data_IF_515535103160
#
_entry.id   IF_515535103160
#
_cell.length_a   1.000
_cell.length_b   1.000
_cell.length_c   1.000
_cell.angle_alpha   90.00
_cell.angle_beta   90.00
_cell.angle_gamma   90.00
#
_symmetry.space_group_name_H-M   'P 1'
#
loop_
_entity.id
_entity.type
_entity.pdbx_description
1 polymer ?
#
# COMPACT_ATOMS: atom_id res chain seq x y z
N UNK A 1 30.21 19.82 -56.45
CA UNK A 1 29.48 20.40 -55.59
C UNK A 1 28.30 19.76 -55.33
N UNK A 2 28.72 19.23 -54.20
CA UNK A 2 27.71 18.10 -53.79
C UNK A 2 26.89 18.97 -52.33
N UNK A 3 25.59 19.15 -52.24
CA UNK A 3 24.94 19.65 -51.23
C UNK A 3 24.74 18.59 -49.86
N UNK A 4 25.72 18.72 -48.45
CA UNK A 4 25.77 18.57 -47.80
C UNK A 4 24.35 18.50 -47.05
N UNK A 5 23.22 17.92 -47.33
CA UNK A 5 21.32 18.23 -46.32
C UNK A 5 22.35 18.01 -44.84
N UNK A 6 22.31 19.02 -43.97
CA UNK A 6 22.20 19.59 -42.41
C UNK A 6 21.16 18.56 -42.20
N UNK A 7 21.05 17.36 -41.67
CA UNK A 7 20.37 16.91 -40.78
C UNK A 7 19.55 17.83 -39.52
N UNK A 8 18.48 18.29 -40.04
CA UNK A 8 17.89 19.32 -39.26
C UNK A 8 17.60 18.37 -37.43
N UNK A 9 18.13 18.90 -36.41
CA UNK A 9 17.71 18.02 -34.99
C UNK A 9 16.38 18.16 -34.80
N UNK A 10 15.96 17.12 -34.60
CA UNK A 10 14.57 16.29 -34.45
C UNK A 10 14.08 17.69 -33.31
N UNK A 11 13.05 18.23 -33.71
CA UNK A 11 12.01 18.97 -32.52
C UNK A 11 11.46 17.72 -32.04
N UNK A 12 11.86 17.79 -30.90
CA UNK A 12 11.41 17.11 -29.75
C UNK A 12 10.10 17.58 -29.47
N UNK A 13 8.67 16.62 -30.11
CA UNK A 13 7.16 17.50 -30.21
C UNK A 13 6.75 17.74 -28.22
N UNK A 14 7.01 19.35 -28.47
CA UNK A 14 6.06 19.56 -26.71
C UNK A 14 5.20 18.52 -26.14
N UNK A 15 5.27 18.23 -25.21
CA UNK A 15 4.07 16.93 -24.77
C UNK A 15 2.74 17.96 -24.22
N UNK A 16 1.52 17.55 -24.79
CA UNK A 16 0.29 18.36 -24.31
C UNK A 16 0.05 17.89 -23.34
N UNK A 17 -0.83 19.07 -22.54
CA UNK A 17 -1.20 19.56 -21.10
C UNK A 17 -1.76 17.75 -20.68
N UNK A 18 -2.21 17.31 -21.52
CA UNK A 18 -3.03 15.97 -20.72
C UNK A 18 -1.96 14.75 -20.97
N UNK A 19 -0.96 14.71 -21.54
CA UNK A 19 0.32 13.95 -21.65
C UNK A 19 1.01 14.42 -20.31
N UNK A 20 1.04 15.40 -20.37
CA UNK A 20 1.87 16.25 -18.45
C UNK A 20 0.95 15.34 -17.73
N UNK A 21 -0.21 15.71 -17.48
CA UNK A 21 -1.23 15.24 -16.71
C UNK A 21 -1.08 13.88 -16.15
N UNK A 22 -1.56 13.06 -16.89
CA UNK A 22 -0.85 11.47 -17.31
C UNK A 22 0.51 10.84 -16.38
N UNK A 23 1.57 11.65 -17.23
CA UNK A 23 2.77 11.12 -16.34
C UNK A 23 2.81 11.65 -14.96
N UNK A 24 2.17 13.11 -14.76
CA UNK A 24 2.25 13.41 -13.33
C UNK A 24 1.49 12.70 -12.28
N UNK A 25 0.23 12.30 -12.86
CA UNK A 25 -0.85 11.22 -12.11
C UNK A 25 0.28 10.16 -11.60
N UNK A 26 0.55 9.45 -13.23
CA UNK A 26 1.59 8.38 -12.83
C UNK A 26 2.53 8.22 -11.93
N UNK A 27 3.15 9.12 -11.97
CA UNK A 27 4.22 8.92 -10.46
C UNK A 27 3.62 9.36 -9.39
N UNK A 28 2.46 10.42 -9.11
CA UNK A 28 2.09 10.33 -8.24
C UNK A 28 1.88 9.21 -7.14
N UNK A 29 0.37 9.07 -8.27
CA UNK A 29 -0.03 7.41 -7.95
C UNK A 29 1.04 6.17 -7.62
N UNK A 30 2.29 6.25 -8.09
CA UNK A 30 2.96 5.11 -8.07
C UNK A 30 4.16 5.27 -6.39
N UNK A 31 3.71 6.66 -6.39
CA UNK A 31 5.01 7.13 -5.00
C UNK A 31 4.99 6.00 -3.78
N UNK A 32 6.59 6.36 -3.14
CA UNK A 32 6.32 5.01 -2.45
C UNK A 32 5.95 5.55 -1.23
N UNK A 33 5.27 4.76 -0.26
CA UNK A 33 4.69 4.92 0.89
C UNK A 33 5.44 5.98 1.63
N UNK A 34 4.14 7.03 2.25
CA UNK A 34 4.46 8.39 2.68
C UNK A 34 5.06 9.19 1.94
N UNK A 35 5.61 9.30 0.77
CA UNK A 35 6.54 10.07 0.11
C UNK A 35 5.92 10.63 -1.12
N UNK A 36 4.28 10.56 -1.23
CA UNK A 36 3.40 11.63 -2.22
C UNK A 36 3.66 13.09 -2.34
N UNK A 37 3.68 13.37 -1.20
CA UNK A 37 4.05 14.88 -0.90
C UNK A 37 5.49 15.56 -1.29
N UNK A 38 6.48 14.33 -1.01
CA UNK A 38 7.72 15.12 -1.69
C UNK A 38 7.80 14.92 -3.22
N UNK A 39 7.30 14.14 -3.48
CA UNK A 39 6.98 13.35 -5.39
C UNK A 39 5.92 14.48 -5.74
N UNK A 40 4.95 14.85 -5.13
CA UNK A 40 4.13 15.70 -5.75
C UNK A 40 5.12 17.22 -5.45
N UNK A 41 5.18 17.66 -5.06
CA UNK A 41 6.95 19.29 -4.97
C UNK A 41 7.77 18.62 -5.68
N UNK A 42 8.04 17.58 -6.36
CA UNK A 42 9.16 17.78 -7.81
C UNK A 42 8.43 17.61 -8.56
N UNK A 43 7.78 16.62 -8.69
CA UNK A 43 6.60 17.38 -10.15
C UNK A 43 6.21 18.59 -10.50
N UNK A 44 5.71 19.28 -9.16
CA UNK A 44 5.45 20.71 -9.86
C UNK A 44 6.53 21.45 -9.81
N UNK A 45 8.23 20.94 -9.46
CA UNK A 45 8.61 22.25 -9.88
C UNK A 45 9.22 21.73 -11.05
N UNK A 46 9.28 20.34 -11.85
CA UNK A 46 9.16 19.82 -13.23
C UNK A 46 8.25 20.16 -14.36
N UNK A 47 6.94 20.00 -13.81
CA UNK A 47 6.11 20.06 -15.16
C UNK A 47 5.92 22.17 -15.04
N UNK A 48 5.92 22.28 -15.59
CA UNK A 48 5.71 23.82 -16.23
C UNK A 48 4.74 23.98 -16.72
N UNK A 49 3.32 22.96 -16.28
CA UNK A 49 1.87 23.30 -16.63
C UNK A 49 1.03 23.35 -14.74
N UNK A 50 0.76 24.61 -14.77
CA UNK A 50 0.21 24.39 -13.42
C UNK A 50 -1.42 23.52 -13.20
N UNK A 51 -2.17 24.03 -14.54
CA UNK A 51 -3.35 23.31 -14.53
C UNK A 51 -2.87 22.00 -14.54
N UNK A 52 -2.39 21.00 -15.90
CA UNK A 52 -1.89 20.14 -15.51
C UNK A 52 -1.49 19.44 -14.41
N UNK A 53 -0.87 19.89 -14.00
CA UNK A 53 -0.68 19.19 -12.18
C UNK A 53 -1.57 19.74 -11.20
N UNK A 54 -2.64 20.48 -10.86
CA UNK A 54 -3.83 20.18 -10.31
C UNK A 54 -4.39 19.71 -10.60
N UNK A 55 -4.82 19.24 -12.10
CA UNK A 55 -5.92 18.11 -12.57
C UNK A 55 -5.21 16.16 -12.11
N UNK A 56 -4.02 16.40 -11.83
CA UNK A 56 -3.01 15.15 -12.18
C UNK A 56 -3.08 15.00 -10.57
N UNK A 57 -2.90 16.15 -9.13
CA UNK A 57 -3.01 16.38 -7.84
C UNK A 57 -4.51 15.40 -7.51
N UNK A 58 -5.35 15.98 -8.28
CA UNK A 58 -7.11 15.71 -7.81
C UNK A 58 -7.42 14.79 -8.25
N UNK A 59 -6.65 13.95 -9.23
CA UNK A 59 -7.06 12.57 -9.50
C UNK A 59 -6.18 11.68 -8.70
N UNK A 60 -4.95 11.69 -8.68
CA UNK A 60 -4.30 10.96 -7.85
C UNK A 60 -4.18 10.41 -6.69
N UNK A 61 -4.43 11.83 -5.65
CA UNK A 61 -4.04 11.12 -4.10
C UNK A 61 -5.14 10.67 -3.82
N UNK A 62 -6.54 10.53 -4.11
CA UNK A 62 -7.78 9.73 -4.06
C UNK A 62 -7.14 8.49 -4.29
N UNK A 63 -6.33 8.04 -5.21
CA UNK A 63 -6.40 6.60 -5.81
C UNK A 63 -5.46 6.32 -4.53
N UNK A 64 -4.08 7.20 -4.64
CA UNK A 64 -3.24 7.02 -3.63
C UNK A 64 -3.33 6.41 -1.85
N UNK A 65 -4.10 7.21 -1.91
CA UNK A 65 -4.35 7.12 -0.69
C UNK A 65 -5.51 5.50 -0.10
N UNK A 66 -6.66 5.53 -1.25
CA UNK A 66 -6.80 4.30 -1.31
C UNK A 66 -6.54 3.11 -1.63
N UNK A 67 -5.33 2.82 -2.20
CA UNK A 67 -4.38 2.12 -2.52
C UNK A 67 -2.93 1.55 -1.17
N UNK A 68 -2.94 2.73 -0.78
CA UNK A 68 -1.60 2.58 0.76
C UNK A 68 -2.72 2.36 1.75
N UNK A 69 -4.05 2.83 2.14
CA UNK A 69 -5.23 2.56 2.81
C UNK A 69 -4.43 3.13 4.29
N UNK A 70 -4.56 4.68 3.77
CA UNK A 70 -4.00 5.36 4.34
C UNK A 70 -4.91 5.65 6.04
N UNK A 71 -4.62 5.83 7.21
CA UNK A 71 -5.07 6.18 8.45
C UNK A 71 -5.14 7.40 8.48
N UNK A 72 -6.66 8.07 9.00
CA UNK A 72 -6.49 9.37 9.22
C UNK A 72 -7.06 9.35 10.67
N UNK A 73 -6.80 10.40 11.78
CA UNK A 73 -7.03 10.53 12.59
C UNK A 73 -8.38 11.62 12.47
N UNK A 74 -9.95 11.42 12.76
CA UNK A 74 -11.10 11.65 13.35
C UNK A 74 -11.26 12.81 14.30
N UNK A 75 -11.72 14.35 13.55
CA UNK A 75 -11.83 14.88 14.42
C UNK A 75 -12.27 14.87 15.86
N UNK A 76 -11.74 15.75 16.86
CA UNK A 76 -12.01 15.87 18.28
C UNK A 76 -11.16 14.38 19.22
N UNK A 77 -10.20 13.52 17.94
CA UNK A 77 -9.67 12.55 18.76
C UNK A 77 -10.79 11.26 18.49
N UNK A 78 -11.79 11.53 18.45
CA UNK A 78 -12.53 10.24 18.67
C UNK A 78 -12.71 8.64 18.19
N UNK A 79 -11.54 8.71 17.17
CA UNK A 79 -10.97 7.81 16.52
C UNK A 79 -10.16 7.68 14.67
N UNK A 80 -10.18 7.23 14.51
CA UNK A 80 -9.19 6.64 13.02
C UNK A 80 -10.22 6.44 12.06
N UNK A 81 -10.04 6.85 10.94
CA UNK A 81 -10.68 5.91 9.95
C UNK A 81 -9.79 5.76 8.55
N UNK A 82 -9.83 4.40 8.25
CA UNK A 82 -9.06 3.85 6.88
C UNK A 82 -9.76 4.41 5.65
N UNK A 83 -8.96 5.01 4.54
CA UNK A 83 -9.10 4.99 3.38
C UNK A 83 -9.22 4.04 2.50
N UNK A 84 -10.50 3.39 2.45
CA UNK A 84 -10.44 2.09 1.54
C UNK A 84 -12.20 1.91 0.59
N UNK A 85 -11.56 1.52 -0.14
CA UNK A 85 -12.81 1.25 -1.14
C UNK A 85 -13.53 0.53 -0.51
N UNK A 86 -13.46 -0.21 0.69
CA UNK A 86 -14.88 -0.69 1.46
C UNK A 86 -15.40 0.22 2.12
N UNK A 87 -14.95 1.01 2.89
CA UNK A 87 -15.26 2.09 3.73
C UNK A 87 -15.81 3.69 3.00
N UNK A 88 -15.47 3.74 1.55
CA UNK A 88 -15.98 4.54 0.28
C UNK A 88 -17.76 4.46 0.34
N UNK A 89 -17.95 6.06 1.00
CA UNK A 89 -19.37 6.31 0.66
C UNK A 89 -19.69 7.11 -0.54
N UNK A 90 -18.78 8.03 -1.13
CA UNK A 90 -18.38 8.83 -1.71
C UNK A 90 -17.31 9.45 -2.11
N UNK A 91 -16.98 9.67 -2.97
CA UNK A 91 -15.30 10.29 -3.63
C UNK A 91 -14.51 10.65 -2.17
N UNK A 92 -15.13 11.50 -1.30
CA UNK A 92 -14.34 12.01 -0.52
C UNK A 92 -15.23 11.92 1.19
N UNK A 93 -16.30 10.76 1.47
CA UNK A 93 -16.81 10.28 2.13
C UNK A 93 -16.26 8.82 2.69
N UNK A 94 -16.01 8.88 4.01
CA UNK A 94 -15.41 7.18 4.25
C UNK A 94 -16.12 7.38 5.73
N UNK A 95 -16.57 5.63 5.87
CA UNK A 95 -17.27 4.94 6.55
C UNK A 95 -16.43 4.74 7.51
N UNK A 96 -16.12 4.85 9.25
CA UNK A 96 -15.48 4.07 10.26
C UNK A 96 -16.23 3.57 10.64
N UNK A 97 -16.69 2.06 10.59
CA UNK A 97 -17.81 1.54 10.87
C UNK A 97 -17.78 0.88 12.92
N UNK A 98 -16.92 1.26 13.24
CA UNK A 98 -16.61 1.20 14.90
C UNK A 98 -17.22 2.41 15.44
N UNK A 99 -17.15 3.23 14.96
CA UNK A 99 -17.16 4.54 15.56
C UNK A 99 -19.11 5.24 14.97
N UNK A 100 -19.10 4.24 14.41
CA UNK A 100 -20.59 4.67 13.18
C UNK A 100 -20.53 6.00 13.16
N UNK A 101 -19.67 6.71 12.20
CA UNK A 101 -19.29 7.76 11.70
C UNK A 101 -18.78 8.01 10.28
N UNK A 102 -19.31 9.22 10.00
CA UNK A 102 -18.78 8.60 7.62
C UNK A 102 -17.83 10.28 7.93
N UNK A 103 -16.86 10.09 7.78
CA UNK A 103 -15.49 11.39 7.38
C UNK A 103 -15.84 11.88 6.23
N UNK A 104 -15.73 13.11 6.34
CA UNK A 104 -15.39 14.03 4.70
C UNK A 104 -13.86 13.81 5.12
N UNK A 105 -12.99 13.27 3.93
CA UNK A 105 -11.76 13.70 3.85
C UNK A 105 -11.35 14.77 2.60
N UNK A 106 -9.72 15.71 3.05
CA UNK A 106 -9.84 16.09 1.96
C UNK A 106 -8.18 15.28 1.56
N UNK A 107 -8.40 14.49 0.28
CA UNK A 107 -7.40 13.86 0.12
C UNK A 107 -6.15 14.23 0.09
N UNK A 108 -5.58 15.40 -0.85
CA UNK A 108 -4.32 16.02 -0.68
C UNK A 108 -3.91 16.61 0.17
N UNK A 109 -4.37 17.03 1.63
CA UNK A 109 -4.23 17.25 2.93
C UNK A 109 -3.73 16.39 3.36
N UNK A 110 -4.46 14.84 3.04
CA UNK A 110 -4.77 13.71 4.16
C UNK A 110 -4.85 14.30 5.67
N UNK A 111 -6.44 14.82 5.31
CA UNK A 111 -6.69 15.16 6.55
C UNK A 111 -8.64 14.54 6.71
N UNK A 112 -9.18 14.80 7.56
CA UNK A 112 -10.26 14.44 8.38
C UNK A 112 -11.55 15.96 8.42
N UNK A 113 -12.15 16.58 7.83
CA UNK A 113 -12.44 17.91 7.35
C UNK A 113 -13.48 17.43 8.43
N UNK A 114 -14.37 17.16 8.03
CA UNK A 114 -15.90 16.82 9.35
C UNK A 114 -16.43 15.38 9.41
N UNK A 115 -17.41 14.96 9.60
CA UNK A 115 -17.39 13.69 10.29
C UNK A 115 -19.33 13.80 10.69
N UNK A 116 -20.17 12.58 10.23
CA UNK A 116 -21.43 13.17 10.03
C UNK A 116 -21.79 11.48 11.30
N UNK A 117 -23.11 11.42 11.73
CA UNK A 117 -23.41 10.03 11.75
C UNK A 117 -23.79 9.47 10.72
N UNK A 118 -23.02 7.95 10.48
CA UNK A 118 -23.90 7.01 9.66
C UNK A 118 -25.50 6.81 9.50
N UNK A 119 -26.20 6.83 8.70
CA UNK A 119 -27.94 6.47 8.47
C UNK A 119 -27.05 4.51 8.33
N UNK A 120 -28.69 4.50 8.84
CA UNK A 120 -28.77 3.11 8.86
C UNK A 120 -28.69 2.44 7.33
N UNK A 121 -29.02 2.80 6.46
CA UNK A 121 -28.38 1.97 5.21
C UNK A 121 -27.53 2.04 4.91
N UNK A 122 -26.59 2.98 5.91
CA UNK A 122 -24.92 2.55 5.88
C UNK A 122 -23.90 1.61 6.49
N UNK A 123 -25.27 0.95 7.53
CA UNK A 123 -24.83 0.22 8.28
C UNK A 123 -25.25 -1.16 8.08
N UNK A 124 -24.49 -1.95 8.90
CA UNK A 124 -24.97 -3.14 8.66
C UNK A 124 -26.28 -3.73 9.77
N UNK A 125 -27.45 -4.74 9.65
CA UNK A 125 -28.16 -5.34 10.65
C UNK A 125 -27.44 -5.35 11.89
N UNK A 126 -28.11 -5.51 13.11
CA UNK A 126 -27.58 -6.10 14.09
C UNK A 126 -26.75 -7.29 14.11
N UNK A 127 -27.58 -7.96 13.69
CA UNK A 127 -26.95 -9.75 12.90
C UNK A 127 -25.86 -9.50 12.21
N UNK A 128 -25.41 -8.91 11.70
CA UNK A 128 -24.13 -8.81 10.63
C UNK A 128 -22.99 -8.06 11.76
N UNK A 129 -23.88 -6.90 12.32
CA UNK A 129 -22.29 -6.27 13.57
C UNK A 129 -22.08 -7.15 14.25
N UNK A 130 -23.12 -8.04 15.44
CA UNK A 130 -22.41 -8.87 15.78
C UNK A 130 -21.36 -10.02 15.08
N UNK A 131 -20.96 -10.33 13.69
CA UNK A 131 -19.73 -10.63 13.23
C UNK A 131 -18.29 -10.05 13.02
N UNK A 132 -19.25 -8.75 12.88
CA UNK A 132 -18.35 -7.93 12.42
C UNK A 132 -17.36 -7.25 13.29
N UNK A 133 -18.58 -7.08 14.62
CA UNK A 133 -17.75 -5.92 15.90
C UNK A 133 -16.99 -7.25 16.64
N UNK A 134 -17.51 -8.94 16.66
CA UNK A 134 -16.70 -9.14 17.05
C UNK A 134 -15.52 -9.93 17.12
N UNK A 135 -15.42 -9.34 15.14
CA UNK A 135 -14.01 -9.57 14.38
C UNK A 135 -13.05 -8.62 14.46
N UNK A 136 -13.91 -7.03 14.61
CA UNK A 136 -13.20 -6.23 14.70
C UNK A 136 -12.18 -5.89 16.29
N UNK A 137 -12.88 -6.73 17.27
CA UNK A 137 -12.12 -6.51 18.49
C UNK A 137 -11.35 -7.46 18.45
N UNK A 138 -11.40 -8.48 17.85
CA UNK A 138 -10.16 -9.67 17.82
C UNK A 138 -9.09 -8.91 17.07
N UNK A 139 -9.25 -8.49 15.71
CA UNK A 139 -8.92 -7.88 15.19
C UNK A 139 -7.27 -7.10 15.28
N UNK A 140 -8.35 -5.61 16.47
CA UNK A 140 -7.86 -4.80 16.94
C UNK A 140 -6.57 -5.44 18.17
N UNK A 141 -6.47 -6.54 18.80
CA UNK A 141 -5.64 -7.17 19.61
C UNK A 141 -4.73 -7.77 19.01
N UNK A 142 -4.81 -8.42 18.37
CA UNK A 142 -3.63 -9.00 17.04
C UNK A 142 -2.87 -7.58 16.96
N UNK A 143 -3.41 -6.61 15.53
CA UNK A 143 -2.80 -5.62 15.08
C UNK A 143 -2.32 -4.58 16.41
N UNK A 144 -2.83 -4.49 17.52
CA UNK A 144 -1.92 -4.00 18.70
C UNK A 144 -0.53 -4.55 19.24
N UNK A 145 -0.51 -5.59 18.74
CA UNK A 145 0.62 -6.65 18.93
C UNK A 145 1.54 -6.94 18.43
N UNK A 146 1.30 -7.00 16.91
CA UNK A 146 2.04 -7.42 15.54
C UNK A 146 2.54 -6.06 15.23
N UNK A 147 1.68 -5.39 14.70
CA UNK A 147 1.89 -3.80 14.08
C UNK A 147 2.15 -2.66 14.82
N UNK A 148 3.22 -2.21 15.08
CA UNK A 148 3.37 -0.99 15.47
C UNK A 148 2.84 0.15 15.18
N UNK A 149 2.00 1.10 15.71
CA UNK A 149 1.51 1.99 14.65
C UNK A 149 0.55 1.36 13.78
N UNK A 150 0.00 -0.10 13.68
CA UNK A 150 -0.88 -0.39 12.74
C UNK A 150 -1.85 -0.19 12.86
N UNK A 151 -2.93 0.03 12.07
CA UNK A 151 -4.51 0.41 12.13
C UNK A 151 -5.40 -0.67 11.73
N UNK A 152 -6.80 -1.17 11.92
CA UNK A 152 -7.24 -2.20 11.39
C UNK A 152 -8.81 -1.91 11.46
N UNK A 153 -9.65 -2.51 10.24
CA UNK A 153 -11.04 -2.27 10.28
C UNK A 153 -11.89 -3.60 9.75
N UNK A 154 -12.94 -3.56 10.05
CA UNK A 154 -13.64 -4.39 9.60
C UNK A 154 -14.95 -3.95 9.00
N UNK A 155 -15.27 -4.02 7.76
CA UNK A 155 -16.33 -3.63 6.64
C UNK A 155 -17.36 -4.98 6.61
N UNK A 156 -18.68 -4.75 6.12
CA UNK A 156 -19.14 -5.35 5.59
C UNK A 156 -19.51 -5.07 4.09
N UNK A 157 -19.03 -6.08 3.36
CA UNK A 157 -19.35 -5.66 1.78
C UNK A 157 -20.44 -6.30 0.97
N UNK A 158 -21.33 -7.13 1.32
CA UNK A 158 -22.06 -7.60 0.75
C UNK A 158 -23.64 -8.04 1.86
N UNK A 159 -24.19 -7.89 1.83
CA UNK A 159 -25.64 -8.89 2.37
C UNK A 159 -25.74 -7.89 3.93
N UNK A 160 -25.49 -6.60 3.75
CA UNK A 160 -25.93 -5.32 4.82
C UNK A 160 -27.75 -5.45 5.40
N UNK A 161 -28.58 -6.20 4.17
CA UNK A 161 -29.61 -6.24 5.18
C UNK A 161 -29.96 -7.54 5.27
N UNK A 162 -29.01 -8.73 5.50
CA UNK A 162 -29.43 -10.16 6.32
C UNK A 162 -29.61 -9.70 7.85
N UNK A 163 -30.87 -10.58 8.13
CA UNK A 163 -31.46 -10.33 9.27
C UNK A 163 -31.51 -11.98 10.12
N UNK A 164 -30.94 -12.86 9.70
CA UNK A 164 -30.08 -13.86 10.51
C UNK A 164 -29.89 -15.12 9.61
N UNK A 165 -29.56 -16.42 10.08
CA UNK A 165 -28.85 -17.65 9.84
C UNK A 165 -29.56 -17.87 8.55
N UNK A 166 -28.88 -18.37 7.29
CA UNK A 166 -29.44 -19.17 6.28
C UNK A 166 -29.41 -17.91 4.91
N UNK A 167 -28.63 -17.16 4.78
CA UNK A 167 -28.36 -16.06 4.15
C UNK A 167 -26.43 -15.59 3.85
N UNK A 168 -26.68 -15.35 2.43
CA UNK A 168 -24.52 -14.88 2.51
C UNK A 168 -24.96 -13.55 2.52
N UNK A 169 -23.37 -13.29 3.23
CA UNK A 169 -23.29 -12.09 3.70
C UNK A 169 -21.30 -12.11 3.74
N UNK A 170 -20.85 -11.06 3.71
CA UNK A 170 -19.24 -11.14 2.98
C UNK A 170 -19.00 -9.89 4.21
N UNK A 171 -17.50 -10.34 4.92
CA UNK A 171 -16.66 -9.29 5.69
C UNK A 171 -15.58 -9.00 5.11
N UNK A 172 -15.01 -7.47 5.16
CA UNK A 172 -13.76 -7.07 4.65
C UNK A 172 -12.91 -6.78 6.40
N UNK A 173 -12.03 -7.99 6.20
CA UNK A 173 -11.38 -7.04 7.22
C UNK A 173 -9.64 -6.66 6.65
N UNK A 174 -9.33 -5.47 6.84
CA UNK A 174 -8.29 -5.10 6.46
C UNK A 174 -7.17 -3.99 7.53
N UNK A 175 -5.84 -4.24 7.07
CA UNK A 175 -4.62 -3.97 8.45
C UNK A 175 -3.84 -3.19 7.33
N UNK A 176 -3.43 -2.42 8.07
CA UNK A 176 -2.63 -1.41 7.14
C UNK A 176 -1.54 -1.09 8.29
N UNK A 177 -0.08 -0.91 8.38
CA UNK A 177 1.23 -0.40 8.83
C UNK A 177 1.69 0.06 8.05
N UNK A 178 2.05 1.41 8.32
CA UNK A 178 3.32 2.20 7.72
C UNK A 178 4.21 2.52 8.56
N UNK A 179 5.84 2.66 8.07
CA UNK A 179 6.45 3.06 8.68
C UNK A 179 7.46 4.17 7.92
N UNK A 180 7.29 5.31 8.26
CA UNK A 180 7.88 6.64 7.75
C UNK A 180 9.01 7.06 8.09
N UNK A 181 10.82 6.69 7.79
CA UNK A 181 11.53 6.76 8.41
C UNK A 181 12.89 7.40 7.78
N UNK A 182 12.78 8.63 7.27
CA UNK A 182 13.26 8.80 6.20
C UNK A 182 15.03 9.52 6.58
N UNK A 183 15.14 9.66 7.82
CA UNK A 183 16.09 9.73 8.66
C UNK A 183 17.14 8.13 8.67
N UNK A 184 16.80 7.63 8.40
CA UNK A 184 17.18 5.63 8.48
C UNK A 184 16.85 5.36 6.75
N UNK A 185 16.74 6.43 6.13
CA UNK A 185 16.82 6.13 4.76
C UNK A 185 16.01 4.97 3.71
N UNK A 186 14.56 4.75 4.89
CA UNK A 186 13.60 3.82 4.60
C UNK A 186 12.20 4.01 4.33
N UNK A 187 11.11 3.91 3.84
CA UNK A 187 10.47 3.76 4.43
C UNK A 187 9.46 2.64 3.96
N UNK A 188 8.19 2.05 4.26
CA UNK A 188 7.39 1.04 3.86
C UNK A 188 6.49 1.07 4.66
N UNK A 189 5.76 -0.08 3.68
CA UNK A 189 3.89 -0.34 4.16
C UNK A 189 3.96 -2.01 4.41
N UNK A 190 2.95 -2.36 5.28
CA UNK A 190 2.61 -3.67 5.36
C UNK A 190 0.75 -3.46 5.47
N UNK A 191 0.11 -4.11 4.18
CA UNK A 191 -1.44 -3.86 3.72
C UNK A 191 -1.85 -5.24 3.68
N UNK A 192 -2.65 -5.92 3.89
CA UNK A 192 -3.50 -6.82 4.26
C UNK A 192 -4.77 -6.96 4.00
N UNK A 193 -5.59 -7.32 3.00
CA UNK A 193 -7.05 -7.28 3.00
C UNK A 193 -7.36 -8.80 3.03
N UNK A 194 -8.59 -9.03 3.77
CA UNK A 194 -9.28 -10.14 4.08
C UNK A 194 -10.29 -10.29 4.10
N UNK A 195 -11.16 -11.21 2.76
CA UNK A 195 -12.46 -10.98 2.29
C UNK A 195 -13.00 -12.48 2.88
N UNK A 196 -13.69 -12.32 3.77
CA UNK A 196 -14.35 -13.52 4.51
C UNK A 196 -15.84 -13.56 3.96
N UNK A 197 -16.24 -14.95 3.54
CA UNK A 197 -17.49 -15.38 2.77
C UNK A 197 -18.11 -16.19 3.78
N UNK A 198 -19.65 -15.81 4.23
CA UNK A 198 -20.33 -16.39 4.64
C UNK A 198 -21.63 -17.12 4.39
N UNK A 199 -21.56 -18.52 4.02
CA UNK A 199 -22.80 -18.91 2.55
C UNK A 199 -24.09 -19.37 3.79
N UNK A 200 -24.85 -19.21 2.89
CA UNK A 200 -26.43 -19.76 3.34
C UNK A 200 -26.44 -21.27 4.34
N UNK A 201 -25.47 -22.04 3.90
CA UNK A 201 -25.20 -23.41 4.83
C UNK A 201 -24.45 -23.20 5.48
N UNK A 202 -24.12 -22.42 6.14
CA UNK A 202 -23.05 -21.82 7.52
C UNK A 202 -22.15 -22.82 7.88
N UNK A 203 -21.99 -23.55 7.08
CA UNK A 203 -20.93 -24.85 7.72
C UNK A 203 -19.21 -24.72 7.50
N UNK A 204 -19.20 -23.96 6.17
CA UNK A 204 -18.03 -23.32 6.16
C UNK A 204 -17.51 -21.75 6.01
N UNK A 205 -16.72 -20.86 6.78
CA UNK A 205 -16.30 -19.63 6.03
C UNK A 205 -15.22 -19.71 5.22
N UNK A 206 -15.52 -18.93 4.28
CA UNK A 206 -13.98 -18.92 3.30
C UNK A 206 -13.35 -17.46 3.84
N UNK A 207 -12.00 -17.80 3.62
CA UNK A 207 -11.10 -16.81 3.66
C UNK A 207 -10.29 -16.53 2.51
N UNK A 208 -10.15 -15.29 1.98
CA UNK A 208 -9.25 -15.21 1.13
C UNK A 208 -8.07 -13.59 1.39
N UNK A 209 -6.96 -13.86 1.60
CA UNK A 209 -6.15 -13.03 2.01
C UNK A 209 -5.23 -12.43 0.52
N UNK A 210 -5.39 -11.10 0.58
CA UNK A 210 -3.98 -10.22 -0.11
C UNK A 210 -3.69 -9.64 0.63
N UNK A 211 -2.06 -9.70 0.76
CA UNK A 211 -0.99 -9.54 1.40
C UNK A 211 -0.30 -8.31 0.37
N UNK A 212 0.23 -7.42 1.31
CA UNK A 212 1.28 -6.66 0.11
C UNK A 212 2.34 -5.58 0.76
N UNK A 213 3.53 -5.62 0.50
CA UNK A 213 4.71 -5.28 0.95
C UNK A 213 5.36 -4.57 0.20
N UNK A 214 5.48 -2.77 0.75
CA UNK A 214 6.25 -2.13 -0.16
C UNK A 214 7.52 -1.48 0.39
N UNK A 215 8.32 -1.40 0.03
CA UNK A 215 9.64 -0.55 0.99
C UNK A 215 10.54 0.04 -0.05
N UNK A 216 11.14 0.65 0.18
CA UNK A 216 11.65 2.13 -0.20
C UNK A 216 12.99 2.32 0.66
N UNK A 217 14.18 2.08 0.09
CA UNK A 217 15.50 2.27 0.82
C UNK A 217 16.29 3.18 -0.08
N UNK A 218 16.93 4.34 -0.02
CA UNK A 218 17.39 5.14 -0.61
C UNK A 218 18.66 5.24 -0.18
N UNK A 219 19.20 5.02 0.73
CA UNK A 219 20.72 5.27 1.20
C UNK A 219 22.29 5.79 -0.03
N UNK A 220 22.52 4.60 -0.45
CA UNK A 220 23.39 4.34 -1.38
C UNK A 220 22.56 4.26 -3.25
N UNK A 221 21.55 4.31 -3.28
CA UNK A 221 20.77 4.01 -4.40
C UNK A 221 19.00 4.44 -4.25
N UNK A 222 18.44 4.02 -5.32
CA UNK A 222 17.05 4.14 -5.41
C UNK A 222 16.76 2.56 -5.21
N UNK A 223 16.38 1.65 -4.28
CA UNK A 223 15.70 0.35 -4.06
C UNK A 223 14.35 0.43 -3.97
N UNK A 224 12.88 -0.03 -4.56
CA UNK A 224 12.04 -0.38 -4.16
C UNK A 224 12.07 -1.64 -4.32
N UNK A 225 10.86 -2.62 -3.22
CA UNK A 225 10.59 -3.55 -3.01
C UNK A 225 8.62 -3.42 -3.18
N UNK A 226 8.36 -3.95 -4.37
CA UNK A 226 6.72 -4.53 -4.12
C UNK A 226 6.79 -5.63 -4.08
N UNK A 227 6.25 -6.35 -3.17
CA UNK A 227 5.89 -7.50 -2.91
C UNK A 227 4.57 -7.70 -2.68
N UNK A 228 3.54 -9.47 -3.32
CA UNK A 228 2.31 -9.11 -3.20
C UNK A 228 2.36 -11.09 -3.04
N UNK A 229 1.33 -11.33 -2.02
CA UNK A 229 0.60 -12.41 -1.42
C UNK A 229 -0.37 -12.56 -1.35
N UNK A 230 -1.17 -13.96 -2.35
CA UNK A 230 -2.79 -14.48 -2.28
C UNK A 230 -2.58 -15.72 -1.36
N UNK A 231 -3.68 -15.95 -0.16
CA UNK A 231 -3.73 -17.18 0.12
C UNK A 231 -5.19 -16.98 0.49
N UNK A 232 -5.45 -18.41 0.77
CA UNK A 232 -6.76 -19.34 1.01
C UNK A 232 -6.86 -20.12 2.16
N UNK A 233 -7.88 -20.07 2.90
CA UNK A 233 -7.55 -20.74 3.50
C UNK A 233 -9.79 -21.06 4.32
N UNK A 234 -10.30 -21.60 5.01
CA UNK A 234 -11.44 -21.99 5.69
C UNK A 234 -11.43 -22.50 6.85
N UNK A 235 -12.38 -21.84 7.87
CA UNK A 235 -13.09 -22.06 8.70
C UNK A 235 -14.44 -23.13 8.91
N UNK A 236 -14.87 -23.55 9.95
CA UNK A 236 -15.79 -23.97 10.59
C UNK A 236 -16.72 -22.87 11.15
N UNK A 237 -17.93 -23.06 11.05
CA UNK A 237 -18.74 -21.46 11.51
C UNK A 237 -19.11 -22.19 12.91
N UNK A 238 -19.41 -21.12 13.74
CA UNK A 238 -19.70 -21.41 14.85
C UNK A 238 -20.30 -19.73 15.61
N UNK A 239 -19.77 -19.67 17.17
CA UNK A 239 -20.37 -18.44 17.54
C UNK A 239 -19.71 -17.10 16.43
N UNK A 240 -20.35 -16.23 16.78
CA UNK A 240 -19.48 -15.03 16.38
C UNK A 240 -18.09 -14.98 16.78
N UNK A 241 -18.01 -14.97 18.65
CA UNK A 241 -17.17 -14.71 18.94
C UNK A 241 -15.73 -15.82 18.64
N UNK A 242 -16.01 -17.31 18.56
CA UNK A 242 -15.61 -18.17 17.98
C UNK A 242 -14.95 -17.84 16.66
N UNK A 243 -15.62 -17.39 15.57
CA UNK A 243 -15.31 -17.69 14.69
C UNK A 243 -14.20 -16.63 14.32
N UNK A 244 -14.84 -14.97 15.17
CA UNK A 244 -13.68 -14.37 15.00
C UNK A 244 -12.41 -14.70 15.86
N UNK A 245 -12.19 -15.37 16.28
CA UNK A 245 -10.86 -15.96 17.04
C UNK A 245 -10.17 -16.61 15.85
N UNK A 246 -10.61 -17.77 15.72
CA UNK A 246 -10.47 -18.57 14.56
C UNK A 246 -10.04 -17.96 12.96
N UNK A 247 -10.75 -17.41 12.80
CA UNK A 247 -10.08 -15.69 11.49
C UNK A 247 -9.32 -15.10 12.00
N UNK A 248 -9.13 -14.91 13.01
CA UNK A 248 -8.04 -14.02 13.59
C UNK A 248 -6.47 -14.78 13.78
N UNK A 249 -6.53 -16.31 14.04
CA UNK A 249 -6.08 -16.96 13.89
C UNK A 249 -5.00 -17.34 13.21
N UNK A 250 -6.12 -17.80 11.90
CA UNK A 250 -5.70 -17.62 10.86
C UNK A 250 -4.74 -16.84 9.96
N UNK A 251 -5.12 -15.22 9.90
CA UNK A 251 -4.82 -14.25 9.98
C UNK A 251 -3.87 -13.84 10.17
N UNK A 252 -3.32 -14.22 11.44
CA UNK A 252 -1.62 -14.73 12.14
C UNK A 252 -1.13 -15.25 11.62
N UNK A 253 -1.46 -16.53 11.51
CA UNK A 253 -0.38 -17.19 10.91
C UNK A 253 -0.22 -17.44 9.25
N UNK A 254 -1.07 -17.18 8.67
CA UNK A 254 -0.55 -16.80 7.28
C UNK A 254 0.22 -15.49 6.77
N UNK A 255 -0.26 -14.73 7.79
CA UNK A 255 0.81 -13.61 7.78
C UNK A 255 2.20 -13.68 8.07
N UNK A 256 2.42 -14.33 9.17
CA UNK A 256 3.79 -14.72 9.77
C UNK A 256 4.38 -15.67 9.00
N UNK A 257 3.40 -16.47 8.08
CA UNK A 257 4.34 -17.74 6.94
C UNK A 257 4.62 -16.72 6.05
N UNK A 258 3.93 -15.68 5.48
CA UNK A 258 4.70 -14.57 4.52
C UNK A 258 5.82 -14.03 5.35
N UNK A 259 5.53 -13.61 6.14
CA UNK A 259 7.04 -12.33 6.65
C UNK A 259 8.22 -13.25 7.23
N UNK A 260 8.02 -14.42 7.18
CA UNK A 260 9.02 -15.34 7.51
C UNK A 260 9.67 -15.98 5.80
N UNK A 261 8.73 -15.86 5.21
CA UNK A 261 9.15 -16.45 3.36
C UNK A 261 9.74 -15.02 2.89
N UNK A 262 9.69 -13.46 3.24
CA UNK A 262 10.10 -12.40 2.59
C UNK A 262 11.18 -12.13 3.37
N UNK A 263 11.58 -12.71 4.90
CA UNK A 263 12.91 -12.39 5.47
C UNK A 263 13.51 -13.38 4.93
N UNK A 264 13.39 -14.86 4.71
CA UNK A 264 14.41 -15.52 3.91
C UNK A 264 14.77 -15.18 2.69
N UNK A 265 13.75 -14.57 1.85
CA UNK A 265 13.99 -14.64 0.24
C UNK A 265 15.24 -13.36 0.32
N UNK A 266 14.91 -12.17 1.19
CA UNK A 266 15.35 -11.17 1.53
C UNK A 266 16.68 -11.15 1.76
N UNK A 267 17.37 -12.35 2.95
CA UNK A 267 18.74 -12.94 3.63
C UNK A 267 19.11 -13.55 2.12
N UNK A 268 18.30 -14.53 1.51
CA UNK A 268 19.33 -14.84 -0.13
C UNK A 268 20.00 -14.20 -1.22
N UNK A 269 18.85 -13.08 -0.88
CA UNK A 269 19.06 -11.77 -2.37
C UNK A 269 20.37 -11.25 -2.60
N UNK A 270 21.34 -10.70 -1.36
CA UNK A 270 22.42 -10.73 -1.60
C UNK A 270 23.38 -12.00 -2.55
N UNK A 271 23.67 -12.86 -1.92
CA UNK A 271 24.30 -14.13 -2.19
C UNK A 271 23.72 -14.44 -4.11
N UNK A 272 22.56 -14.12 -4.24
CA UNK A 272 22.26 -14.29 -5.50
C UNK A 272 21.70 -13.62 -6.41
N UNK A 273 20.78 -12.68 -6.67
CA UNK A 273 19.80 -11.66 -7.25
C UNK A 273 21.17 -10.58 -6.82
N UNK A 274 21.32 -9.85 -6.13
CA UNK A 274 22.25 -8.57 -6.68
C UNK A 274 23.86 -8.73 -6.57
N UNK A 275 24.00 -9.82 -6.71
CA UNK A 275 25.41 -9.93 -6.84
C UNK A 275 25.22 -10.09 -8.68
N UNK A 276 24.44 -10.73 -9.13
CA UNK A 276 24.00 -10.99 -10.52
C UNK A 276 23.50 -9.58 -11.07
N UNK A 277 22.84 -8.78 -10.48
CA UNK A 277 22.02 -7.38 -11.03
C UNK A 277 23.28 -6.76 -11.14
N UNK A 278 24.54 -6.77 -9.96
CA UNK A 278 25.63 -5.95 -9.59
C UNK A 278 26.71 -6.31 -10.88
N UNK A 279 26.98 -7.72 -11.39
CA UNK A 279 27.46 -7.99 -12.66
C UNK A 279 27.07 -7.88 -14.05
N UNK A 280 26.05 -7.46 -14.34
CA UNK A 280 24.89 -7.08 -15.84
C UNK A 280 25.73 -5.35 -16.12
N UNK A 281 26.06 -5.00 -16.59
CA UNK A 281 25.69 -3.71 -17.10
C UNK A 281 24.13 -3.49 -17.90
N UNK A 282 23.87 -2.77 -17.36
CA UNK A 282 22.03 -2.47 -17.74
C UNK A 282 22.07 -2.24 -19.15
N UNK A 283 22.76 -1.78 -20.05
CA UNK A 283 22.42 -1.71 -21.82
C UNK A 283 22.73 -3.30 -21.97
N UNK A 284 23.84 -3.16 -22.10
CA UNK A 284 24.53 -4.67 -22.75
C UNK A 284 24.16 -6.26 -22.50
N UNK A 285 23.56 -6.00 -20.64
CA UNK A 285 23.52 -7.14 -20.32
C UNK A 285 25.24 -7.75 -19.83
N UNK A 286 25.70 -7.38 -20.18
CA UNK A 286 27.24 -7.98 -20.34
C UNK A 286 27.52 -8.05 -18.41
N UNK A 287 27.61 -9.55 -18.32
CA UNK A 287 28.97 -9.92 -17.27
C UNK A 287 29.75 -8.63 -16.63
N UNK A 288 30.10 -7.57 -15.80
CA UNK A 288 31.00 -6.55 -15.74
C UNK A 288 31.93 -7.33 -14.46
N UNK A 289 33.31 -7.53 -14.32
CA UNK A 289 34.08 -8.31 -13.40
C UNK A 289 34.02 -7.04 -12.20
N UNK A 290 33.37 -6.94 -11.25
CA UNK A 290 33.67 -5.75 -10.17
C UNK A 290 34.63 -5.83 -9.73
N UNK A 291 35.35 -7.23 -9.13
CA UNK A 291 36.21 -7.41 -8.28
C UNK A 291 37.37 -7.17 -9.23
N UNK A 292 37.60 -6.72 -10.05
CA UNK A 292 38.83 -6.36 -10.95
C UNK A 292 39.02 -4.90 -10.71
N UNK A 293 37.81 -4.54 -10.87
CA UNK A 293 37.82 -2.71 -10.84
C UNK A 293 37.78 -2.43 -9.03
N UNK A 294 37.49 -3.35 -8.13
CA UNK A 294 38.12 -2.99 -7.16
C UNK A 294 39.33 -3.05 -6.57
N UNK A 295 39.73 -4.50 -7.11
CA UNK A 295 41.58 -4.76 -6.79
C UNK A 295 42.45 -3.37 -7.31
N UNK A 296 41.51 -2.64 -8.47
CA UNK A 296 42.52 -1.57 -9.61
C UNK A 296 42.04 -0.16 -8.29
N UNK A 297 41.32 -0.30 -8.14
CA UNK A 297 41.03 1.17 -6.93
C UNK A 297 41.80 1.24 -5.93
N UNK A 298 41.64 -0.37 -5.19
CA UNK A 298 41.97 -0.70 -3.77
C UNK A 298 43.93 -0.11 -4.20
N UNK A 299 44.64 -0.96 -5.13
CA UNK A 299 46.09 -0.65 -5.44
C UNK A 299 46.58 0.46 -5.98
N UNK A 300 45.53 1.51 -6.71
CA UNK A 300 45.70 3.16 -6.96
C UNK A 300 45.87 3.86 -5.91
N UNK A 301 44.63 3.68 -4.63
CA UNK A 301 44.38 4.38 -3.88
C UNK A 301 45.59 4.37 -2.67
N UNK A 302 46.25 3.14 -2.49
CA UNK A 302 47.31 2.57 -1.57
C UNK A 302 48.21 3.03 -1.99
N UNK A 303 48.91 3.18 -3.71
CA UNK A 303 49.68 3.69 -4.06
C UNK A 303 50.43 5.40 -4.01
N UNK A 304 48.70 5.75 -4.21
CA UNK A 304 48.88 7.04 -3.82
C UNK A 304 48.88 7.59 -2.28
N UNK A 305 48.56 6.71 -1.11
CA UNK A 305 48.63 6.96 0.32
C UNK A 305 50.35 6.56 0.58
N UNK A 306 50.61 5.86 -0.26
CA UNK A 306 52.64 5.41 0.19
C UNK A 306 53.60 6.03 -0.50
N UNK A 307 52.72 7.21 -1.38
CA UNK A 307 53.60 8.06 -2.18
C UNK A 307 54.53 7.72 -3.61
N UNK A 308 54.08 6.50 -4.04
CA UNK A 308 54.76 6.05 -5.00
C UNK A 308 54.12 6.06 -6.18
#
# INVERSE_FOLDING_TARGET
MSEEEEDDPQQQAELTSKQKQDIAKWFLTNSPPGEIHCIAKDIRSILSDEDAYNAAVSEAYPLYNKSHMICLELPNRTGDVLITTFGEIDEIEYLDPRTCQVATVNHVKQVCTNVRPATDEELPTSFIEEFRGALDAELVKYVAETYPKGSCSVYCISGKDVEGPGANFELAAVISASRHSPQNFCNGSWRSIWNIEFKDDLQVVELRGKLQVDAHYFEEGNVQLDANHECKDNTIFQSPEDCAVSITSMICHQENEYMASLEASYTNLPDTTFKDLRRKLPVTRTLFPWHNTLQFSLTRDIAKELGI
#
